data_IF_379594564741
#
_entry.id   IF_379594564741
#
_cell.length_a   1.000
_cell.length_b   1.000
_cell.length_c   1.000
_cell.angle_alpha   90.00
_cell.angle_beta   90.00
_cell.angle_gamma   90.00
#
_symmetry.space_group_name_H-M   'P 1'
#
loop_
_entity.id
_entity.type
_entity.pdbx_description
1 polymer ?
#
# COMPACT_ATOMS: atom_id res chain seq x y z
N UNK A 1 -62.69 -22.22 41.98
CA UNK A 1 -61.35 -22.71 41.81
C UNK A 1 -60.53 -22.67 40.77
N UNK A 2 -59.28 -22.44 40.89
CA UNK A 2 -58.16 -22.63 39.77
C UNK A 2 -58.05 -21.70 38.47
N UNK A 3 -57.23 -20.60 38.41
CA UNK A 3 -57.10 -20.44 37.05
C UNK A 3 -55.91 -21.41 36.31
N UNK A 4 -55.17 -21.64 35.45
CA UNK A 4 -54.13 -20.92 34.71
C UNK A 4 -54.61 -20.80 33.15
N UNK A 5 -53.63 -19.49 32.79
CA UNK A 5 -52.72 -19.01 32.43
C UNK A 5 -52.25 -19.53 31.07
N UNK A 6 -52.64 -18.88 29.61
CA UNK A 6 -51.97 -18.76 27.98
C UNK A 6 -50.82 -18.05 27.89
N UNK A 7 -48.93 -18.47 28.24
CA UNK A 7 -48.04 -17.73 27.93
C UNK A 7 -48.03 -17.60 26.43
N UNK A 8 -47.41 -16.56 26.21
CA UNK A 8 -47.05 -15.76 24.94
C UNK A 8 -45.84 -16.21 25.01
N UNK A 9 -44.94 -17.48 24.17
CA UNK A 9 -43.93 -17.74 23.61
C UNK A 9 -43.70 -16.56 22.82
N UNK A 10 -42.75 -15.57 22.98
CA UNK A 10 -41.69 -14.68 22.18
C UNK A 10 -40.68 -15.64 21.52
N UNK A 11 -40.07 -16.26 20.93
CA UNK A 11 -39.35 -16.95 19.98
C UNK A 11 -38.05 -15.53 20.01
N UNK A 12 -36.90 -15.48 21.12
CA UNK A 12 -36.46 -14.73 20.81
C UNK A 12 -35.08 -15.08 19.82
N UNK A 13 -35.35 -15.06 18.60
CA UNK A 13 -33.96 -15.18 17.64
C UNK A 13 -33.20 -14.74 17.74
N UNK A 14 -31.82 -15.51 18.48
CA UNK A 14 -30.65 -14.94 18.53
C UNK A 14 -29.77 -15.29 17.30
N UNK A 15 -29.47 -13.53 17.20
CA UNK A 15 -28.82 -13.39 15.92
C UNK A 15 -27.49 -13.86 15.75
N UNK A 16 -26.75 -14.63 15.21
CA UNK A 16 -25.21 -14.53 15.62
C UNK A 16 -24.80 -13.80 14.59
N UNK A 17 -24.29 -12.60 14.78
CA UNK A 17 -24.00 -11.61 13.80
C UNK A 17 -22.19 -12.09 14.25
N UNK A 18 -22.04 -13.33 13.42
CA UNK A 18 -20.70 -12.97 13.25
C UNK A 18 -19.77 -11.99 12.67
N UNK A 19 -19.11 -12.04 13.10
CA UNK A 19 -18.40 -10.33 13.33
C UNK A 19 -17.41 -10.69 12.20
N UNK A 20 -17.86 -10.70 10.36
CA UNK A 20 -16.95 -10.44 9.72
C UNK A 20 -16.11 -9.18 9.99
N UNK A 21 -14.87 -9.42 10.67
CA UNK A 21 -13.83 -8.17 10.60
C UNK A 21 -13.63 -8.20 8.59
N UNK A 22 -13.90 -6.91 8.57
CA UNK A 22 -13.67 -6.26 6.73
C UNK A 22 -12.21 -7.06 6.91
N UNK A 23 -11.79 -7.26 5.97
CA UNK A 23 -10.23 -8.11 6.05
C UNK A 23 -10.07 -6.42 5.23
N UNK A 24 -8.67 -5.78 5.73
CA UNK A 24 -8.56 -4.45 5.60
C UNK A 24 -7.73 -5.00 4.25
N UNK A 25 -7.61 -4.49 3.64
CA UNK A 25 -7.22 -4.20 1.96
C UNK A 25 -5.80 -3.92 2.20
N UNK A 26 -4.73 -4.74 2.16
CA UNK A 26 -3.34 -4.01 2.59
C UNK A 26 -2.88 -3.03 1.21
N UNK A 27 -2.19 -2.24 1.51
CA UNK A 27 -1.97 -1.43 0.93
C UNK A 27 -0.68 -1.58 -0.20
N UNK A 28 -0.08 -1.21 -1.23
CA UNK A 28 0.99 -1.67 -2.28
C UNK A 28 2.07 -1.20 -1.56
N UNK A 29 2.35 -0.20 -0.93
CA UNK A 29 3.60 -0.08 -0.04
C UNK A 29 3.44 -0.61 1.12
N UNK A 30 3.09 -1.63 1.35
CA UNK A 30 3.01 -2.58 2.46
C UNK A 30 4.10 -3.82 2.36
N UNK A 31 4.05 -4.13 0.84
CA UNK A 31 4.61 -4.94 -0.21
C UNK A 31 6.18 -4.50 -0.41
N UNK A 32 6.42 -3.08 0.01
CA UNK A 32 7.37 -3.22 -0.81
C UNK A 32 8.72 -3.16 -0.34
N UNK A 33 9.99 -3.42 -0.79
CA UNK A 33 11.35 -4.07 -0.10
C UNK A 33 11.68 -5.55 -0.29
N UNK A 34 13.06 -5.77 -0.11
CA UNK A 34 13.39 -7.34 -0.23
C UNK A 34 12.35 -8.42 0.95
N UNK A 35 12.38 -9.36 0.37
CA UNK A 35 11.91 -10.74 0.71
C UNK A 35 12.38 -12.06 0.21
N UNK A 36 12.93 -12.68 1.49
CA UNK A 36 13.51 -14.24 1.54
C UNK A 36 11.88 -15.14 0.90
N UNK A 37 12.37 -15.51 -0.29
CA UNK A 37 11.18 -16.44 -0.94
C UNK A 37 11.61 -18.14 -0.44
N UNK A 38 11.09 -18.99 0.36
CA UNK A 38 10.95 -20.13 0.78
C UNK A 38 10.12 -20.97 -0.20
N UNK A 39 10.74 -22.42 -0.45
CA UNK A 39 9.41 -23.40 -1.10
C UNK A 39 9.64 -23.20 -2.44
N UNK A 40 9.40 -24.45 -2.95
CA UNK A 40 9.33 -24.64 -4.55
C UNK A 40 10.65 -25.86 -4.41
N UNK A 41 10.84 -26.06 -6.24
CA UNK A 41 11.76 -28.36 -5.36
C UNK A 41 13.11 -27.50 -5.56
N UNK A 42 13.46 -26.22 -5.23
CA UNK A 42 15.18 -26.05 -5.33
C UNK A 42 15.71 -25.10 -4.40
N UNK A 43 15.23 -24.57 -3.40
CA UNK A 43 15.55 -23.79 -1.86
C UNK A 43 14.93 -22.34 -2.27
N UNK A 44 15.69 -21.91 -1.04
CA UNK A 44 15.21 -20.25 -1.01
C UNK A 44 16.65 -19.14 -1.53
N UNK A 45 15.82 -18.53 -1.84
CA UNK A 45 16.21 -16.98 -3.30
C UNK A 45 15.63 -15.60 -2.00
N UNK A 46 15.86 -14.88 -2.74
CA UNK A 46 15.34 -13.44 -2.38
C UNK A 46 14.57 -12.65 -3.77
N UNK A 47 13.69 -12.17 -3.62
CA UNK A 47 13.64 -11.28 -4.27
C UNK A 47 13.04 -9.75 -3.81
N UNK A 48 13.42 -8.88 -4.61
CA UNK A 48 12.94 -6.90 -4.43
C UNK A 48 11.79 -6.94 -5.29
N UNK A 49 10.07 -6.06 -4.42
CA UNK A 49 9.44 -5.21 -4.75
C UNK A 49 9.71 -4.06 -4.50
N UNK A 50 9.42 -3.65 -5.82
CA UNK A 50 10.00 -2.32 -5.94
C UNK A 50 8.56 -1.50 -6.29
N UNK A 51 8.97 -0.15 -5.79
CA UNK A 51 7.84 0.79 -5.83
C UNK A 51 7.93 1.25 -7.65
N UNK A 52 9.27 1.16 -8.10
CA UNK A 52 9.16 1.62 -9.53
C UNK A 52 8.61 1.16 -10.38
N UNK A 53 7.97 1.67 -11.57
CA UNK A 53 7.10 0.81 -12.72
C UNK A 53 8.03 0.31 -13.41
N UNK A 54 7.68 -0.49 -13.83
CA UNK A 54 8.61 -1.44 -15.38
C UNK A 54 6.62 -2.15 -16.09
N UNK A 55 6.58 -1.83 -17.52
CA UNK A 55 5.78 -1.97 -18.32
C UNK A 55 4.67 -2.26 -17.76
N UNK A 56 3.86 -0.87 -17.17
CA UNK A 56 2.85 -0.61 -16.55
C UNK A 56 2.43 -1.35 -15.17
N UNK A 57 3.18 -1.91 -14.63
CA UNK A 57 3.63 -3.16 -13.43
C UNK A 57 4.31 -2.40 -12.64
N UNK A 58 4.17 -2.40 -11.12
CA UNK A 58 5.47 -2.61 -10.51
C UNK A 58 6.54 -3.61 -10.82
N UNK A 59 7.54 -2.81 -10.42
CA UNK A 59 9.18 -3.74 -10.82
C UNK A 59 9.30 -4.87 -10.03
N UNK A 60 9.62 -5.82 -9.88
CA UNK A 60 10.14 -6.92 -9.40
C UNK A 60 11.91 -7.48 -9.46
N UNK A 61 12.67 -7.78 -8.68
CA UNK A 61 13.77 -8.08 -9.15
C UNK A 61 14.44 -9.41 -8.26
N UNK A 62 14.45 -10.59 -9.16
CA UNK A 62 15.02 -11.56 -8.30
C UNK A 62 16.57 -11.70 -7.92
N UNK A 63 16.53 -12.48 -6.99
CA UNK A 63 18.28 -12.93 -6.96
C UNK A 63 18.41 -14.38 -6.35
N UNK A 64 19.04 -14.88 -7.46
CA UNK A 64 19.15 -16.70 -6.97
C UNK A 64 17.96 -17.31 -7.20
N UNK A 65 17.20 -17.15 -7.80
CA UNK A 65 15.97 -17.78 -7.76
C UNK A 65 15.97 -18.45 -8.83
N UNK A 66 15.50 -19.43 -8.97
CA UNK A 66 15.30 -21.06 -9.94
C UNK A 66 14.04 -21.20 -10.19
N UNK A 67 13.45 -21.91 -11.20
CA UNK A 67 12.21 -22.07 -11.10
C UNK A 67 10.95 -21.35 -11.94
N UNK A 68 9.85 -21.22 -11.78
CA UNK A 68 9.08 -20.18 -11.68
C UNK A 68 9.24 -18.96 -11.30
N UNK A 69 10.05 -18.52 -10.48
CA UNK A 69 10.48 -17.13 -9.71
C UNK A 69 11.62 -16.55 -9.94
N UNK A 70 12.47 -17.54 -10.75
CA UNK A 70 13.52 -16.80 -11.85
C UNK A 70 12.74 -15.92 -12.81
N UNK A 71 11.67 -16.21 -13.51
CA UNK A 71 11.02 -15.22 -14.40
C UNK A 71 10.38 -13.91 -14.06
N UNK A 72 10.49 -13.95 -12.37
CA UNK A 72 9.60 -12.93 -11.93
C UNK A 72 10.19 -11.42 -11.98
N UNK A 73 9.44 -10.77 -12.71
CA UNK A 73 10.04 -9.00 -13.37
C UNK A 73 8.74 -7.87 -13.04
N UNK A 74 7.28 -8.74 -12.83
CA UNK A 74 7.13 -7.63 -12.29
C UNK A 74 5.83 -8.35 -11.06
N UNK A 75 5.16 -7.66 -10.63
CA UNK A 75 4.65 -7.60 -9.37
C UNK A 75 2.97 -6.35 -9.42
N UNK A 76 2.20 -6.63 -8.76
CA UNK A 76 0.75 -6.01 -8.80
C UNK A 76 0.30 -6.64 -7.60
N UNK A 77 -0.61 -5.60 -6.74
CA UNK A 77 -1.40 -5.79 -5.31
C UNK A 77 -2.65 -6.25 -6.18
N UNK A 78 -3.58 -7.17 -5.51
CA UNK A 78 -4.75 -7.57 -5.74
C UNK A 78 -5.42 -7.38 -4.75
N UNK A 79 -6.02 -6.65 -4.31
CA UNK A 79 -6.93 -6.14 -3.04
C UNK A 79 -6.98 -7.28 -1.61
N UNK A 80 -6.18 -8.11 -1.77
CA UNK A 80 -6.26 -9.16 -0.76
C UNK A 80 -4.74 -9.64 -0.60
N UNK A 81 -3.98 -9.40 -1.26
CA UNK A 81 -2.32 -9.91 -1.62
C UNK A 81 -1.86 -9.15 -2.44
N UNK A 82 -0.71 -9.68 -3.23
CA UNK A 82 -0.08 -9.52 -4.07
C UNK A 82 -0.06 -10.84 -5.28
N UNK A 83 -0.03 -10.32 -6.89
CA UNK A 83 0.42 -11.38 -7.26
C UNK A 83 2.51 -10.98 -8.38
N UNK A 84 2.36 -12.32 -8.18
CA UNK A 84 4.08 -11.87 -9.17
C UNK A 84 3.83 -12.54 -10.78
N UNK A 85 4.69 -11.35 -10.96
CA UNK A 85 4.52 -11.50 -12.59
C UNK A 85 5.71 -12.02 -13.59
N UNK A 86 5.36 -12.65 -14.47
CA UNK A 86 6.55 -13.10 -14.89
C UNK A 86 6.45 -12.29 -16.96
N UNK A 87 7.23 -11.92 -17.59
CA UNK A 87 7.26 -12.05 -18.67
C UNK A 87 6.14 -11.56 -19.60
N UNK A 88 4.84 -10.53 -20.24
CA UNK A 88 4.18 -10.12 -20.63
C UNK A 88 2.81 -10.73 -20.01
N UNK A 89 3.27 -10.79 -18.35
CA UNK A 89 2.34 -10.33 -17.35
C UNK A 89 1.72 -11.69 -17.42
N UNK A 90 2.32 -12.43 -17.10
CA UNK A 90 2.55 -14.29 -16.98
C UNK A 90 1.96 -14.28 -15.74
N UNK A 91 1.09 -14.77 -15.05
CA UNK A 91 0.89 -15.29 -13.56
C UNK A 91 1.86 -16.21 -13.20
N UNK A 92 2.64 -15.83 -12.25
CA UNK A 92 3.86 -16.85 -11.30
C UNK A 92 3.22 -17.00 -10.12
N UNK A 93 2.50 -16.68 -9.43
CA UNK A 93 2.06 -16.69 -8.14
C UNK A 93 0.71 -15.16 -7.73
N UNK A 94 0.05 -16.25 -6.95
CA UNK A 94 -0.61 -15.29 -6.31
C UNK A 94 -0.61 -15.23 -4.63
N UNK A 95 -0.08 -14.35 -4.17
CA UNK A 95 0.36 -14.44 -2.84
C UNK A 95 -0.89 -13.78 -1.44
N UNK A 96 -0.93 -13.86 -0.61
CA UNK A 96 -2.05 -13.32 0.77
C UNK A 96 -1.33 -13.25 1.73
N UNK A 97 -1.15 -12.73 2.60
CA UNK A 97 -0.90 -11.96 3.98
C UNK A 97 -1.34 -13.22 4.53
N UNK A 98 -0.09 -14.13 5.70
CA UNK A 98 -0.37 -15.10 6.53
C UNK A 98 0.62 -14.86 7.72
N UNK A 99 0.26 -14.69 8.56
CA UNK A 99 1.05 -14.77 10.01
C UNK A 99 1.86 -13.71 9.95
N UNK A 100 2.42 -12.63 9.11
CA UNK A 100 3.26 -12.18 8.99
C UNK A 100 4.79 -12.18 7.91
N UNK A 101 3.64 -12.98 7.19
CA UNK A 101 4.39 -13.79 5.96
C UNK A 101 3.44 -13.50 4.74
N UNK A 102 3.78 -13.57 3.48
CA UNK A 102 3.08 -13.84 1.92
C UNK A 102 3.30 -15.29 1.47
N UNK A 103 2.06 -16.01 1.55
CA UNK A 103 1.78 -17.59 1.13
C UNK A 103 1.03 -17.44 -0.29
N UNK A 104 1.65 -18.20 -0.68
CA UNK A 104 0.69 -18.50 -2.02
C UNK A 104 1.15 -19.90 -2.51
N UNK A 105 0.65 -20.35 -3.83
CA UNK A 105 1.25 -21.46 -4.85
C UNK A 105 2.09 -20.64 -5.62
N UNK A 106 2.58 -21.14 -6.88
CA UNK A 106 3.58 -21.13 -7.83
C UNK A 106 2.43 -21.46 -9.28
N UNK A 107 2.51 -21.10 -10.49
CA UNK A 107 1.89 -21.34 -11.10
C UNK A 107 2.26 -22.75 -11.57
N UNK A 108 3.20 -23.71 -11.06
CA UNK A 108 3.05 -25.02 -11.27
C UNK A 108 2.53 -25.91 -9.92
N UNK A 109 1.98 -25.03 -9.42
CA UNK A 109 1.63 -25.40 -7.74
C UNK A 109 2.02 -26.09 -6.67
N UNK A 110 2.94 -26.01 -7.10
CA UNK A 110 4.06 -25.52 -5.70
C UNK A 110 3.81 -24.28 -4.65
N UNK A 111 4.11 -24.76 -3.36
CA UNK A 111 4.06 -23.92 -2.26
C UNK A 111 5.04 -23.30 -2.07
N UNK A 112 5.05 -21.58 -2.19
CA UNK A 112 5.81 -20.48 -1.93
C UNK A 112 5.84 -19.56 -0.62
N UNK A 113 6.25 -19.14 0.16
CA UNK A 113 6.12 -18.09 0.72
C UNK A 113 7.55 -16.98 1.29
N UNK A 114 6.86 -16.03 0.83
CA UNK A 114 7.76 -14.71 1.25
C UNK A 114 8.21 -14.66 2.87
N UNK A 115 9.08 -14.15 3.13
CA UNK A 115 9.30 -13.60 4.20
C UNK A 115 9.76 -12.24 4.51
N UNK A 116 9.46 -11.31 5.25
CA UNK A 116 10.07 -9.80 4.89
C UNK A 116 11.34 -10.14 5.68
N UNK A 117 12.09 -9.12 4.68
CA UNK A 117 14.03 -9.45 4.62
C UNK A 117 14.36 -8.03 4.78
N UNK A 118 13.53 -6.62 5.18
CA UNK A 118 13.82 -5.21 4.87
C UNK A 118 12.64 -4.89 5.71
N UNK A 119 12.40 -5.18 7.16
CA UNK A 119 11.23 -4.38 7.65
C UNK A 119 9.77 -4.94 7.82
N UNK A 120 9.19 -5.02 6.68
CA UNK A 120 7.92 -4.70 6.02
C UNK A 120 7.16 -5.54 6.78
N UNK A 121 5.94 -5.08 7.52
CA UNK A 121 4.85 -5.45 8.37
C UNK A 121 3.41 -6.12 8.08
N UNK A 122 3.57 -7.30 7.70
CA UNK A 122 2.54 -7.42 6.97
C UNK A 122 1.67 -8.51 7.67
N UNK A 123 0.38 -7.72 7.43
CA UNK A 123 -0.94 -8.83 8.54
C UNK A 123 -1.11 -8.26 10.19
N UNK A 124 -0.48 -7.25 10.90
CA UNK A 124 -0.33 -6.43 12.17
C UNK A 124 -1.70 -5.94 11.76
N UNK A 125 -2.15 -5.44 13.12
CA UNK A 125 -3.18 -4.46 12.27
C UNK A 125 -2.68 -3.36 12.54
N UNK A 126 -3.42 -2.19 11.25
CA UNK A 126 -3.36 -1.10 11.61
C UNK A 126 -4.03 -0.75 13.10
N UNK A 127 -3.41 0.22 13.73
CA UNK A 127 -4.29 0.71 14.51
C UNK A 127 -4.56 1.37 14.20
N UNK A 128 -6.35 1.03 14.38
CA UNK A 128 -7.59 1.57 13.50
C UNK A 128 -7.52 2.92 13.62
N UNK A 129 -7.47 3.48 12.42
CA UNK A 129 -7.92 4.25 12.46
C UNK A 129 -9.32 4.98 12.22
N UNK A 130 -10.24 5.31 12.77
CA UNK A 130 -11.62 5.36 13.12
C UNK A 130 -12.51 5.26 12.17
N UNK A 131 -13.50 4.32 12.15
CA UNK A 131 -14.18 4.10 10.93
C UNK A 131 -14.90 5.05 10.01
N UNK A 132 -14.51 4.51 8.59
CA UNK A 132 -15.02 5.71 7.60
C UNK A 132 -16.76 5.19 7.76
N UNK A 133 -18.26 6.52 7.78
CA UNK A 133 -19.09 6.10 7.48
C UNK A 133 -19.56 5.63 6.29
N UNK A 134 -20.53 4.38 5.96
CA UNK A 134 -21.16 3.73 4.98
C UNK A 134 -22.30 4.92 4.53
N UNK A 135 -23.52 4.43 3.57
CA UNK A 135 -22.62 3.74 2.33
C UNK A 135 -23.00 4.69 1.04
N UNK A 136 -22.49 4.99 0.16
CA UNK A 136 -22.91 5.07 -1.18
C UNK A 136 -21.63 4.57 -2.36
N UNK A 137 -21.16 3.64 -2.97
CA UNK A 137 -20.33 3.31 -3.69
C UNK A 137 -19.20 3.95 -3.88
N UNK A 138 -18.11 4.40 -2.88
CA UNK A 138 -16.89 4.79 -3.06
C UNK A 138 -16.27 3.52 -2.94
N UNK A 139 -15.45 3.42 -4.30
CA UNK A 139 -14.65 2.72 -4.87
C UNK A 139 -13.48 2.58 -3.67
N UNK A 140 -12.90 1.32 -3.33
CA UNK A 140 -12.13 1.00 -2.24
C UNK A 140 -10.46 1.00 -2.42
N UNK A 141 -10.42 2.00 -3.14
CA UNK A 141 -8.91 2.74 -3.85
C UNK A 141 -8.63 4.06 -3.47
N UNK A 142 -7.65 4.77 -3.00
CA UNK A 142 -7.43 6.08 -2.51
C UNK A 142 -6.84 6.68 -4.28
N UNK A 143 -7.75 7.72 -3.82
CA UNK A 143 -7.62 8.64 -5.06
C UNK A 143 -6.94 9.73 -5.45
N UNK A 144 -6.70 10.28 -6.80
CA UNK A 144 -6.18 11.30 -6.68
C UNK A 144 -6.64 12.61 -6.60
N UNK A 145 -6.56 13.55 -5.68
CA UNK A 145 -6.81 14.80 -5.46
C UNK A 145 -7.00 15.58 -6.71
N UNK A 146 -6.64 15.49 -7.50
CA UNK A 146 -6.94 16.29 -8.69
C UNK A 146 -8.20 16.42 -9.55
N UNK A 147 -8.76 15.01 -9.20
CA UNK A 147 -9.92 14.66 -10.16
C UNK A 147 -10.63 13.41 -10.07
N UNK A 148 -10.49 12.99 -8.63
CA UNK A 148 -11.41 11.96 -7.88
C UNK A 148 -11.02 10.49 -8.26
N UNK A 149 -10.14 10.05 -9.18
CA UNK A 149 -9.82 9.27 -9.84
C UNK A 149 -9.22 7.94 -8.90
N UNK A 150 -8.79 7.22 -9.19
CA UNK A 150 -8.50 5.94 -8.47
C UNK A 150 -7.17 5.99 -8.53
N UNK A 151 -6.07 6.21 -7.89
CA UNK A 151 -4.43 6.20 -7.93
C UNK A 151 -4.37 5.13 -8.72
N UNK A 152 -3.54 5.27 -9.21
CA UNK A 152 -2.58 4.49 -10.11
C UNK A 152 -1.31 3.43 -9.34
N UNK A 153 -1.49 1.85 -9.81
CA UNK A 153 -0.91 1.58 -8.23
C UNK A 153 0.75 1.72 -8.05
N UNK A 154 1.56 2.62 -9.57
CA UNK A 154 2.79 3.44 -9.23
C UNK A 154 2.56 4.53 -8.84
N UNK A 155 1.37 5.50 -8.57
CA UNK A 155 1.30 6.42 -7.33
C UNK A 155 1.20 6.22 -6.03
N UNK A 156 0.58 4.63 -5.70
CA UNK A 156 -0.01 4.15 -4.46
C UNK A 156 1.29 3.82 -3.68
N UNK A 157 2.80 4.00 -4.22
CA UNK A 157 4.21 3.17 -3.61
C UNK A 157 4.81 4.86 -3.51
N UNK A 158 5.77 4.73 -2.44
CA UNK A 158 6.75 5.62 -1.99
C UNK A 158 7.55 5.99 -3.61
N UNK A 159 7.71 7.28 -3.99
CA UNK A 159 9.00 7.31 -5.34
C UNK A 159 10.30 6.48 -4.70
N UNK A 160 10.79 5.59 -5.88
CA UNK A 160 11.88 4.66 -5.93
C UNK A 160 12.83 6.10 -5.96
N UNK A 161 14.13 6.40 -5.01
CA UNK A 161 15.28 7.33 -5.31
C UNK A 161 16.20 6.90 -4.76
N UNK A 162 16.26 5.47 -4.92
CA UNK A 162 17.96 4.21 -4.82
C UNK A 162 19.05 5.33 -6.16
N UNK A 163 18.76 5.73 -6.81
CA UNK A 163 19.30 6.20 -7.80
C UNK A 163 19.56 7.93 -7.84
N UNK A 164 18.94 8.74 -6.96
CA UNK A 164 19.07 10.12 -6.83
C UNK A 164 17.40 10.24 -6.46
N UNK A 165 17.78 11.63 -6.57
CA UNK A 165 16.13 12.41 -6.50
C UNK A 165 15.39 12.50 -7.85
N UNK A 166 13.90 12.34 -7.46
CA UNK A 166 13.07 11.80 -8.64
C UNK A 166 12.22 12.87 -8.90
N UNK A 167 11.91 12.89 -9.66
CA UNK A 167 10.48 14.57 -10.28
C UNK A 167 9.58 13.88 -10.43
N UNK A 168 8.51 14.46 -9.33
CA UNK A 168 7.26 14.11 -9.03
C UNK A 168 5.82 15.33 -9.17
N UNK A 169 4.82 15.16 -9.37
CA UNK A 169 3.94 15.94 -9.68
C UNK A 169 3.14 16.31 -8.76
N UNK A 170 2.99 17.80 -8.09
CA UNK A 170 1.96 18.14 -6.97
C UNK A 170 0.58 17.43 -7.95
N UNK A 171 -0.49 16.73 -6.89
CA UNK A 171 -1.99 16.89 -7.44
C UNK A 171 -2.88 17.96 -6.70
N UNK A 172 -2.23 18.11 -5.36
CA UNK A 172 -2.88 19.58 -4.78
C UNK A 172 -2.10 20.71 -4.14
N UNK A 173 -2.03 21.45 -4.09
CA UNK A 173 -1.64 22.61 -3.25
C UNK A 173 -0.68 21.99 -2.03
N UNK A 174 0.75 21.35 -1.70
CA UNK A 174 1.28 21.10 -0.38
C UNK A 174 2.01 22.52 -0.01
N UNK A 175 1.76 22.33 1.17
CA UNK A 175 2.87 22.64 1.99
C UNK A 175 4.02 21.96 2.54
N UNK A 176 5.19 22.41 2.28
CA UNK A 176 6.22 21.97 2.90
C UNK A 176 6.66 22.55 4.22
N UNK A 177 6.90 21.68 4.95
CA UNK A 177 6.96 21.67 6.87
C UNK A 177 8.53 21.48 6.97
N UNK A 178 9.09 21.98 7.82
CA UNK A 178 10.73 21.88 8.25
C UNK A 178 10.84 20.83 9.14
N UNK A 179 9.57 19.81 9.47
CA UNK A 179 10.14 18.76 10.08
C UNK A 179 8.69 17.79 9.37
N UNK A 180 9.02 16.52 9.28
CA UNK A 180 8.10 15.18 9.14
C UNK A 180 6.79 15.33 9.95
N UNK A 181 6.71 15.87 11.27
CA UNK A 181 5.47 15.62 11.47
C UNK A 181 4.64 17.35 11.24
N UNK A 182 3.45 17.24 11.77
CA UNK A 182 2.22 18.35 11.61
C UNK A 182 2.23 19.61 12.02
N UNK A 183 3.19 19.31 12.97
CA UNK A 183 3.29 20.97 14.51
C UNK A 183 4.00 21.36 13.50
N UNK A 184 5.19 21.01 12.85
CA UNK A 184 6.49 21.95 12.33
C UNK A 184 6.19 22.96 11.36
N UNK A 185 6.52 24.33 11.10
CA UNK A 185 6.34 25.40 10.42
C UNK A 185 6.28 24.87 8.67
N UNK A 186 5.21 25.64 8.32
CA UNK A 186 5.29 25.75 6.82
C UNK A 186 6.76 26.80 6.47
N UNK A 187 7.53 26.24 5.34
CA UNK A 187 8.87 26.57 5.01
C UNK A 187 8.52 27.00 3.78
N UNK A 188 7.74 26.77 3.07
CA UNK A 188 7.33 26.53 1.36
C UNK A 188 5.92 26.17 1.26
N UNK A 189 5.67 25.66 -0.25
CA UNK A 189 4.46 25.50 -0.84
C UNK A 189 4.72 25.07 -2.40
N UNK A 190 4.15 24.25 -2.43
CA UNK A 190 3.99 23.66 -3.59
C UNK A 190 2.74 23.84 -4.52
N UNK A 191 2.56 24.51 -5.65
CA UNK A 191 1.10 24.40 -6.41
C UNK A 191 0.53 23.41 -6.81
N UNK A 192 -0.61 23.57 -7.01
CA UNK A 192 -1.25 22.29 -8.12
C UNK A 192 -0.60 22.07 -8.99
N UNK A 193 -0.53 20.73 -9.68
CA UNK A 193 0.30 20.37 -10.78
C UNK A 193 1.83 20.88 -11.27
N UNK A 194 2.68 21.71 -9.96
CA UNK A 194 4.24 21.87 -10.19
C UNK A 194 4.36 20.73 -9.82
N UNK A 195 5.96 20.45 -11.16
CA UNK A 195 6.64 19.58 -10.42
C UNK A 195 7.91 19.96 -9.79
N UNK A 196 8.42 18.91 -8.74
CA UNK A 196 8.98 19.00 -7.93
C UNK A 196 10.16 17.95 -7.91
N UNK A 197 11.56 18.29 -6.94
CA UNK A 197 12.10 16.97 -6.74
C UNK A 197 11.39 15.59 -5.12
N UNK A 198 11.76 14.95 -5.10
CA UNK A 198 12.00 13.89 -3.99
C UNK A 198 12.95 13.52 -3.83
N UNK A 199 13.47 13.81 -2.44
CA UNK A 199 15.21 13.02 -2.44
C UNK A 199 15.43 11.78 -1.59
N UNK A 200 13.79 11.48 -0.54
CA UNK A 200 13.92 9.98 0.25
C UNK A 200 12.19 10.24 0.43
N UNK A 201 11.85 9.23 0.70
CA UNK A 201 10.86 8.86 1.69
C UNK A 201 10.83 7.80 2.83
N UNK A 202 10.24 8.16 3.88
CA UNK A 202 10.39 7.51 5.34
C UNK A 202 9.22 7.03 6.22
N UNK A 203 8.50 6.56 6.64
CA UNK A 203 7.04 5.57 7.00
C UNK A 203 7.64 6.32 8.54
N UNK A 204 6.54 7.54 8.48
CA UNK A 204 6.25 7.67 10.06
C UNK A 204 5.76 6.84 11.07
N UNK A 205 5.39 6.39 12.02
CA UNK A 205 4.38 5.61 13.02
C UNK A 205 3.35 6.98 13.05
N UNK A 206 3.52 8.14 13.37
CA UNK A 206 2.28 9.01 13.81
C UNK A 206 1.57 9.60 12.62
N UNK A 207 2.75 9.98 11.74
CA UNK A 207 2.00 11.52 10.59
C UNK A 207 2.17 10.34 9.17
N UNK A 208 2.56 9.16 8.88
CA UNK A 208 2.13 8.74 7.45
C UNK A 208 3.36 8.81 6.85
N UNK A 209 3.45 8.58 5.72
CA UNK A 209 4.66 8.45 4.68
C UNK A 209 4.98 9.95 4.06
N UNK A 210 6.44 10.57 4.74
CA UNK A 210 7.03 11.59 4.47
C UNK A 210 8.14 11.78 3.59
N UNK A 211 8.12 12.72 2.79
CA UNK A 211 9.09 12.80 1.35
C UNK A 211 9.45 14.33 1.70
N UNK A 212 11.15 13.90 1.43
CA UNK A 212 12.04 15.01 1.70
C UNK A 212 12.05 15.53 0.58
N UNK A 213 12.26 17.39 0.12
CA UNK A 213 12.06 17.73 -0.57
C UNK A 213 12.93 18.72 -0.46
N UNK A 214 13.55 19.45 -1.70
CA UNK A 214 14.34 20.92 -1.38
C UNK A 214 13.06 21.56 -1.72
N UNK A 215 13.80 23.10 -0.93
CA UNK A 215 12.97 24.19 -0.91
C UNK A 215 13.77 25.38 -1.42
N UNK A 216 13.11 25.91 -2.46
CA UNK A 216 13.59 26.89 -3.62
C UNK A 216 15.19 26.50 -4.21
N UNK A 217 16.22 27.11 -3.99
CA UNK A 217 17.49 26.96 -4.43
C UNK A 217 18.88 27.07 -3.47
N UNK A 218 18.05 27.52 -1.94
CA UNK A 218 18.63 27.83 -0.85
C UNK A 218 19.14 26.58 -0.18
N UNK A 219 19.14 25.26 -0.73
CA UNK A 219 19.65 24.30 -0.23
C UNK A 219 19.11 23.72 0.82
N UNK A 220 18.16 24.28 1.49
CA UNK A 220 17.03 24.02 2.54
C UNK A 220 16.34 22.82 2.36
N UNK A 221 15.85 21.79 3.12
CA UNK A 221 14.98 20.70 2.80
C UNK A 221 14.04 21.18 3.79
N UNK A 222 12.74 20.44 3.18
CA UNK A 222 11.64 20.29 4.39
C UNK A 222 10.86 18.82 3.62
N UNK A 223 9.57 18.56 4.42
CA UNK A 223 8.79 17.28 4.22
C UNK A 223 7.41 17.92 3.81
N UNK A 224 7.30 16.92 2.53
CA UNK A 224 5.45 16.82 2.09
C UNK A 224 4.98 15.50 2.63
N UNK A 225 3.91 15.54 2.57
CA UNK A 225 2.62 13.97 2.87
C UNK A 225 3.07 13.64 1.29
N UNK A 226 3.09 12.37 1.49
CA UNK A 226 2.26 11.69 0.20
C UNK A 226 0.74 11.46 -0.41
N UNK A 227 0.26 11.04 1.30
CA UNK A 227 -1.28 10.70 1.45
C UNK A 227 -1.94 11.85 2.75
N UNK A 228 -2.95 11.93 2.71
CA UNK A 228 -4.10 12.12 3.65
C UNK A 228 -5.28 11.62 3.27
N UNK A 229 -6.38 10.93 4.33
CA UNK A 229 -7.58 11.14 4.71
C UNK A 229 -8.74 12.41 5.24
N UNK A 230 -9.18 12.62 4.53
CA UNK A 230 -10.38 13.56 5.14
C UNK A 230 -11.99 12.59 5.60
N UNK A 231 -12.87 13.64 5.24
CA UNK A 231 -14.47 13.03 5.62
C UNK A 231 -15.16 12.28 4.24
N UNK A 232 -14.36 13.05 3.08
CA UNK A 232 -14.74 12.44 1.65
C UNK A 232 -14.18 11.00 1.21
N UNK A 233 -12.59 11.29 1.51
CA UNK A 233 -11.93 9.59 1.75
C UNK A 233 -10.65 9.67 1.63
N UNK A 234 -9.93 8.59 0.91
CA UNK A 234 -8.33 8.62 1.03
C UNK A 234 -8.13 9.29 -0.02
N UNK A 235 -6.23 10.25 0.04
CA UNK A 235 -6.05 10.50 -1.12
C UNK A 235 -4.62 10.02 -1.58
N UNK A 236 -4.10 10.52 -2.92
CA UNK A 236 -3.02 10.91 -3.15
C UNK A 236 -2.34 12.67 -3.54
N UNK A 237 -1.49 12.86 -2.69
CA UNK A 237 -1.62 14.39 -3.18
C UNK A 237 -0.71 14.76 -4.22
N UNK A 238 0.33 13.83 -4.50
CA UNK A 238 1.26 14.23 -5.66
C UNK A 238 1.46 12.46 -6.41
N UNK A 239 1.83 12.69 -7.69
CA UNK A 239 1.50 11.29 -8.41
C UNK A 239 3.57 11.19 -8.91
N UNK A 240 4.06 9.67 -8.86
CA UNK A 240 5.26 9.52 -9.10
C UNK A 240 5.99 9.88 -9.95
N UNK A 241 5.04 10.35 -10.96
CA UNK A 241 5.78 11.10 -12.48
C UNK A 241 5.32 12.50 -13.01
N UNK A 242 6.14 13.36 -13.15
CA UNK A 242 5.92 14.62 -13.56
C UNK A 242 5.68 14.34 -15.21
N UNK A 243 4.52 15.14 -15.65
CA UNK A 243 3.75 15.37 -16.75
C UNK A 243 3.38 16.80 -17.37
#
# INVERSE_FOLDING_TARGET
MKAPTIAAILMSGLSLLSGINPAQAQAPQDFVGNWTVEGGPLGACSINLSGQAMGGQLKATTYTCVGPMSFAWAWAPNGTGLSILGTNNFPIATLRPSRGVLVGQLNDGSLVTLKPASGQRIGAPRLAQPPAAAPGQRENCRRRYDNDRCAEATDLVPPFTGNGPVRVQALNQLNIRAGEDMKSPVIGKLEVGQCFLVEACRQTPQWGLRCRVPVGDSGMKGYVIKYFSDQTGDYIVFRNQCR
#
